data_IF_596674251785
#
_entry.id   IF_596674251785
#
_cell.length_a   1.000
_cell.length_b   1.000
_cell.length_c   1.000
_cell.angle_alpha   90.00
_cell.angle_beta   90.00
_cell.angle_gamma   90.00
#
_symmetry.space_group_name_H-M   'P 1'
#
loop_
_entity.id
_entity.type
_entity.pdbx_description
1 polymer ?
#
# COMPACT_ATOMS: atom_id res chain seq x y z
N UNK A 1 4.05 -14.70 -2.99
CA UNK A 1 3.82 -13.43 -2.56
C UNK A 1 4.65 -13.42 -1.14
N UNK A 2 5.62 -14.39 -0.55
CA UNK A 2 6.01 -13.85 0.51
C UNK A 2 7.30 -12.92 0.81
N UNK A 3 7.87 -13.47 -0.70
CA UNK A 3 9.10 -11.94 -0.97
C UNK A 3 8.38 -10.69 -1.41
N UNK A 4 7.16 -10.67 -1.89
CA UNK A 4 6.95 -9.30 -1.95
C UNK A 4 6.64 -8.82 -0.83
N UNK A 5 5.49 -9.40 0.70
CA UNK A 5 5.49 -9.55 1.80
C UNK A 5 6.76 -8.83 2.40
N UNK A 6 7.91 -9.42 2.60
CA UNK A 6 9.28 -8.98 3.04
C UNK A 6 9.65 -8.17 2.47
N UNK A 7 9.75 -7.48 1.43
CA UNK A 7 10.36 -6.33 0.67
C UNK A 7 9.27 -4.66 1.23
N UNK A 8 8.16 -5.25 1.25
CA UNK A 8 6.90 -4.23 1.57
C UNK A 8 6.95 -4.11 3.15
N UNK A 9 7.74 -4.97 4.03
CA UNK A 9 7.88 -4.62 5.51
C UNK A 9 9.27 -4.33 5.46
N UNK A 10 10.13 -4.72 5.26
CA UNK A 10 11.85 -4.18 5.29
C UNK A 10 12.34 -2.73 4.79
N UNK A 11 11.45 -2.57 3.54
CA UNK A 11 11.82 -1.68 2.34
C UNK A 11 10.75 -0.58 2.60
N UNK A 12 9.84 -0.58 2.23
CA UNK A 12 8.33 -0.29 1.83
C UNK A 12 7.70 0.54 2.61
N UNK A 13 7.61 -0.22 3.73
CA UNK A 13 6.87 0.17 5.34
C UNK A 13 7.39 1.02 6.03
N UNK A 14 8.86 1.47 6.07
CA UNK A 14 9.83 2.33 6.98
C UNK A 14 9.26 3.60 6.07
N UNK A 15 9.35 3.87 4.33
CA UNK A 15 9.53 4.62 3.80
C UNK A 15 8.16 5.51 3.43
N UNK A 16 7.22 4.20 3.76
CA UNK A 16 5.77 4.79 3.86
C UNK A 16 5.46 5.47 5.16
N UNK A 17 5.62 5.09 6.18
CA UNK A 17 5.48 5.73 7.56
C UNK A 17 5.69 6.53 8.00
N UNK A 18 7.04 7.02 7.11
CA UNK A 18 7.57 8.60 7.28
C UNK A 18 6.97 10.06 6.52
N UNK A 19 6.09 9.48 5.34
CA UNK A 19 5.42 10.54 4.72
C UNK A 19 4.08 11.00 5.40
N UNK A 20 4.33 12.28 5.82
CA UNK A 20 3.12 13.30 5.98
C UNK A 20 1.99 12.49 6.39
N UNK A 21 1.21 12.55 7.31
CA UNK A 21 -0.57 12.40 7.19
C UNK A 21 -0.47 10.75 7.62
N UNK A 22 0.57 9.68 7.74
CA UNK A 22 0.40 8.10 7.02
C UNK A 22 -0.06 8.07 8.68
N UNK A 23 -1.35 7.38 8.35
CA UNK A 23 -1.82 6.47 9.98
C UNK A 23 -1.70 4.99 9.91
N UNK A 24 -2.26 4.66 8.65
CA UNK A 24 -1.97 2.91 8.52
C UNK A 24 -1.49 1.97 7.71
N UNK A 25 -1.01 0.83 7.33
CA UNK A 25 -0.67 -0.13 6.29
C UNK A 25 -1.24 -1.51 6.91
N UNK A 26 -1.64 -1.81 5.84
CA UNK A 26 -2.28 -3.32 6.12
C UNK A 26 -1.84 -4.02 4.88
N UNK A 27 -0.97 -5.51 5.05
CA UNK A 27 -0.89 -6.45 4.24
C UNK A 27 -1.87 -7.33 4.27
N UNK A 28 -3.16 -7.78 3.17
CA UNK A 28 -3.69 -9.06 2.78
C UNK A 28 -3.84 -9.78 1.84
N UNK A 29 -3.99 -10.91 1.62
CA UNK A 29 -3.58 -12.19 1.08
C UNK A 29 -5.28 -12.81 0.77
N UNK A 30 -5.80 -12.59 -0.47
CA UNK A 30 -6.85 -13.45 -0.57
C UNK A 30 -6.55 -15.12 -0.76
N UNK A 31 -5.66 -15.50 -1.07
CA UNK A 31 -5.07 -16.06 -1.67
C UNK A 31 -3.09 -16.71 -1.73
N UNK A 32 -2.28 -17.37 -2.05
CA UNK A 32 -1.24 -17.25 -2.53
C UNK A 32 -0.59 -16.78 -3.66
N UNK A 33 -1.40 -16.00 -4.51
CA UNK A 33 -1.11 -15.51 -5.81
C UNK A 33 -1.73 -13.96 -5.74
N UNK A 34 -2.90 -13.57 -4.71
CA UNK A 34 -3.08 -12.64 -5.01
C UNK A 34 -2.64 -11.71 -3.49
N UNK A 35 -1.96 -10.14 -3.70
CA UNK A 35 -1.78 -9.45 -2.67
C UNK A 35 -2.70 -8.23 -2.97
N UNK A 36 -3.02 -7.63 -1.37
CA UNK A 36 -3.74 -6.31 -1.59
C UNK A 36 -3.00 -5.70 -0.52
N UNK A 37 -2.36 -4.14 -0.76
CA UNK A 37 -1.95 -3.79 0.14
C UNK A 37 -3.52 -2.52 0.52
N UNK A 38 -3.29 -1.83 1.79
CA UNK A 38 -4.22 -0.72 1.94
C UNK A 38 -3.21 0.06 2.83
N UNK A 39 -3.80 1.50 2.73
CA UNK A 39 -2.74 2.69 3.43
C UNK A 39 -3.96 3.44 3.73
N UNK A 40 -4.24 4.15 4.76
CA UNK A 40 -4.47 5.08 5.49
C UNK A 40 -3.81 6.30 5.42
N UNK A 41 -4.25 7.48 5.12
CA UNK A 41 -3.77 8.84 5.62
C UNK A 41 -4.86 9.72 6.11
N UNK A 42 -4.89 10.67 7.17
CA UNK A 42 -5.01 12.10 7.49
C UNK A 42 -6.20 12.64 6.51
N UNK A 43 -5.59 12.76 4.69
CA UNK A 43 -6.14 13.53 3.91
C UNK A 43 -5.70 13.25 2.72
N UNK A 44 -6.61 13.52 1.85
CA UNK A 44 -6.47 12.79 0.62
C UNK A 44 -5.27 13.78 -0.45
N UNK A 45 -4.53 14.87 -0.03
CA UNK A 45 -3.74 15.18 -0.17
C UNK A 45 -2.25 13.96 -0.36
N UNK A 46 -2.33 13.63 1.18
CA UNK A 46 -1.21 12.92 1.67
C UNK A 46 -1.43 11.43 1.15
N UNK A 47 -2.86 10.93 0.93
CA UNK A 47 -3.06 9.86 0.15
C UNK A 47 -2.66 9.86 -1.49
N UNK A 48 -3.14 11.39 -2.04
CA UNK A 48 -2.62 10.84 -3.58
C UNK A 48 -0.79 10.87 -3.49
N UNK A 49 -0.17 11.51 -3.03
CA UNK A 49 1.03 11.39 -2.65
C UNK A 49 2.06 9.75 -2.52
N UNK A 50 1.32 8.85 -1.47
CA UNK A 50 1.22 7.92 -1.14
C UNK A 50 0.99 7.15 -2.25
N UNK A 51 0.29 6.94 -2.94
CA UNK A 51 -0.10 6.05 -3.91
C UNK A 51 0.83 6.41 -5.33
N UNK A 52 1.62 7.59 -5.50
CA UNK A 52 2.45 8.06 -6.23
C UNK A 52 3.44 7.36 -5.62
N UNK A 53 4.02 7.53 -4.74
CA UNK A 53 5.43 7.01 -3.87
C UNK A 53 5.15 5.26 -4.51
N UNK A 54 3.93 4.61 -3.65
CA UNK A 54 3.89 2.99 -4.14
C UNK A 54 3.67 2.94 -5.60
N UNK A 55 2.89 3.20 -6.54
CA UNK A 55 3.47 2.64 -7.59
C UNK A 55 4.92 3.10 -8.73
N UNK A 56 5.64 3.86 -8.12
CA UNK A 56 7.40 4.35 -8.26
C UNK A 56 8.01 2.78 -7.48
N UNK A 57 7.18 2.91 -6.26
CA UNK A 57 8.23 1.68 -5.57
C UNK A 57 7.75 0.49 -6.17
N UNK A 58 6.76 0.20 -6.71
CA UNK A 58 6.29 -1.76 -7.21
C UNK A 58 7.66 -1.42 -8.60
N UNK A 59 7.49 -0.55 -9.48
CA UNK A 59 7.87 -0.54 -10.46
C UNK A 59 9.55 -0.19 -10.27
N UNK A 60 10.05 -0.22 -9.42
CA UNK A 60 11.54 -0.19 -8.84
C UNK A 60 12.11 -1.64 -8.23
N UNK A 61 11.06 -1.79 -7.21
CA UNK A 61 11.57 -2.90 -6.08
C UNK A 61 10.73 -4.13 -6.48
N UNK A 62 9.66 -4.53 -7.65
CA UNK A 62 9.28 -5.93 -7.90
C UNK A 62 9.59 -6.23 -9.59
N UNK A 63 10.15 -5.83 -10.28
CA UNK A 63 10.33 -5.84 -11.28
C UNK A 63 11.08 -7.39 -11.41
N UNK A 64 12.12 -7.83 -10.44
CA UNK A 64 12.27 -8.96 -10.70
C UNK A 64 11.45 -10.15 -10.07
N UNK A 65 10.49 -10.06 -9.71
CA UNK A 65 9.60 -10.94 -9.17
C UNK A 65 8.59 -11.54 -10.30
N UNK A 66 8.16 -12.49 -10.52
CA UNK A 66 6.91 -12.77 -11.36
C UNK A 66 5.64 -12.68 -10.80
N UNK A 67 5.20 -10.79 -10.89
CA UNK A 67 3.98 -9.99 -10.32
C UNK A 67 3.32 -9.23 -10.84
N UNK A 68 2.11 -9.09 -11.47
CA UNK A 68 1.75 -8.60 -11.90
C UNK A 68 0.61 -7.21 -10.92
N UNK A 69 1.12 -5.80 -12.23
CA UNK A 69 -0.25 -4.83 -10.71
C UNK A 69 -1.58 -4.95 -11.53
N UNK A 70 -2.66 -5.57 -10.28
CA UNK A 70 -3.71 -5.67 -11.28
C UNK A 70 -4.81 -4.12 -11.33
N UNK A 71 -4.53 -3.83 -9.96
CA UNK A 71 -5.51 -2.50 -10.22
C UNK A 71 -4.80 -1.64 -8.80
N UNK A 72 -5.52 -0.13 -8.52
CA UNK A 72 -5.09 0.37 -7.44
C UNK A 72 -6.68 1.70 -7.56
N UNK A 73 -7.21 1.42 -6.33
CA UNK A 73 -8.17 2.54 -5.97
C UNK A 73 -8.48 3.78 -4.70
N UNK A 74 -8.49 4.51 -4.68
CA UNK A 74 -8.25 5.74 -3.87
C UNK A 74 -9.61 6.32 -3.20
N UNK A 75 -10.01 6.63 -2.24
CA UNK A 75 -11.10 6.99 -1.83
C UNK A 75 -11.26 7.64 -0.72
N UNK A 76 -11.92 8.38 0.07
CA UNK A 76 -12.08 8.30 1.55
C UNK A 76 -12.51 7.59 2.34
N UNK A 77 -12.09 7.16 3.19
CA UNK A 77 -12.80 6.39 4.45
C UNK A 77 -14.01 7.16 5.30
N UNK A 78 -15.01 6.62 4.85
CA UNK A 78 -16.19 7.09 5.72
C UNK A 78 -16.22 5.72 6.44
N UNK A 79 -16.53 6.27 8.01
CA UNK A 79 -16.93 5.76 9.16
C UNK A 79 -18.28 5.69 9.58
N UNK A 80 -19.40 4.89 9.44
CA UNK A 80 -20.76 5.03 9.52
C UNK A 80 -20.43 4.24 10.97
N UNK A 81 -21.15 5.80 12.08
CA UNK A 81 -21.14 5.31 13.40
C UNK A 81 -22.33 4.39 13.62
N UNK A 82 -22.56 2.95 14.01
CA UNK A 82 -24.02 2.50 14.75
C UNK A 82 -24.01 3.38 16.04
N UNK A 83 -25.41 4.32 15.74
CA UNK A 83 -26.08 4.56 16.95
C UNK A 83 -27.06 2.89 17.75
#
# INVERSE_FOLDING_TARGET
MAEVVRRVDEVWLEKLSKLHGFETYYVMSADDSHLTSVSAFIDEASGRKAAEASAEWVGSNLNDLDVEFLEMWQGPVVVHGGN
#
